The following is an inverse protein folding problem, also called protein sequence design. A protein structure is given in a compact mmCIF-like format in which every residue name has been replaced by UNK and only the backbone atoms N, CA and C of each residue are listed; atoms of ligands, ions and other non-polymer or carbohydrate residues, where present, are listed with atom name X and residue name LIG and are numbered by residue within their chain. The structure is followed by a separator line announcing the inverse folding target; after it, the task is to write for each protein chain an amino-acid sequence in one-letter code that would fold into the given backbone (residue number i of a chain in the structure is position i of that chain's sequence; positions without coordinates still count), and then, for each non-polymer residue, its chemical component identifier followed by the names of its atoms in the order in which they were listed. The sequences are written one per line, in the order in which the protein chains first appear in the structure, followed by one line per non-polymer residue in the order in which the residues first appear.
data_IF_351283447252
#
_entry.id   IF_351283447252
#
_cell.length_a   1.000
_cell.length_b   1.000
_cell.length_c   1.000
_cell.angle_alpha   90.00
_cell.angle_beta   90.00
_cell.angle_gamma   90.00
#
_symmetry.space_group_name_H-M   'P 1'
#
loop_
_entity.id
_entity.type
_entity.pdbx_description
1 polymer ?
#
# COMPACT_ATOMS: atom_id res chain seq x y z
N UNK A 1 -17.13 13.55 -7.05
CA UNK A 1 -15.73 14.24 -7.48
C UNK A 1 -15.32 15.01 -6.36
N UNK A 2 -16.35 15.88 -5.61
CA UNK A 2 -15.42 16.74 -4.51
C UNK A 2 -14.93 15.74 -2.93
N UNK A 3 -15.47 14.77 -3.38
CA UNK A 3 -14.88 13.63 -2.05
C UNK A 3 -13.66 13.27 -2.08
N UNK A 4 -13.14 12.99 -3.66
CA UNK A 4 -11.82 11.89 -3.73
C UNK A 4 -10.85 12.54 -3.90
N UNK A 5 -10.27 13.83 -3.62
CA UNK A 5 -9.33 14.79 -3.03
C UNK A 5 -9.20 14.34 -1.50
N UNK A 6 -9.99 14.28 -0.72
CA UNK A 6 -10.37 13.81 0.64
C UNK A 6 -9.97 12.71 1.16
N UNK A 7 -10.69 11.39 0.53
CA UNK A 7 -10.56 10.47 0.58
C UNK A 7 -9.09 9.89 -0.17
N UNK A 8 -8.67 10.26 -1.02
CA UNK A 8 -6.88 10.41 -1.11
C UNK A 8 -5.95 10.75 -0.27
N UNK A 9 -6.53 11.75 0.44
CA UNK A 9 -5.69 12.33 1.52
C UNK A 9 -5.26 11.40 2.98
N UNK A 10 -6.79 11.18 3.07
CA UNK A 10 -6.87 9.57 4.06
C UNK A 10 -6.32 8.96 4.15
N UNK A 11 -6.23 8.01 2.77
CA UNK A 11 -5.80 7.02 2.28
C UNK A 11 -4.15 7.59 2.10
N UNK A 12 -3.43 8.22 1.84
CA UNK A 12 -2.13 8.40 2.28
C UNK A 12 -1.64 8.44 4.18
N UNK A 13 -2.62 9.14 4.66
CA UNK A 13 -2.26 9.53 6.21
C UNK A 13 -2.44 8.12 6.63
N UNK A 14 -3.70 6.99 6.42
CA UNK A 14 -3.65 5.86 6.72
C UNK A 14 -2.23 5.40 6.49
N UNK A 15 -1.74 5.03 5.34
CA UNK A 15 -0.52 4.43 4.83
C UNK A 15 0.79 4.36 5.94
N UNK A 16 0.88 5.60 6.23
CA UNK A 16 1.72 6.09 6.92
C UNK A 16 1.76 5.79 8.32
N UNK A 17 0.71 5.44 8.88
CA UNK A 17 0.16 5.37 10.20
C UNK A 17 0.26 3.96 10.10
N UNK A 18 -0.32 3.11 9.14
CA UNK A 18 -0.58 1.48 8.88
C UNK A 18 1.03 1.23 9.08
N UNK A 19 1.81 1.93 8.50
CA UNK A 19 3.59 1.19 8.33
C UNK A 19 3.96 1.36 10.13
N UNK A 20 3.90 2.71 10.31
CA UNK A 20 4.30 2.60 11.83
C UNK A 20 3.56 1.78 12.57
N UNK A 21 2.11 1.01 12.56
CA UNK A 21 1.82 0.21 13.45
C UNK A 21 2.64 -1.32 13.01
N UNK A 22 2.91 -1.43 12.01
CA UNK A 22 3.67 -2.66 11.49
C UNK A 22 5.02 -2.63 12.00
N UNK A 23 5.56 -1.77 11.86
CA UNK A 23 6.85 -0.87 12.37
C UNK A 23 7.27 -1.71 13.79
N UNK A 24 6.15 -0.98 14.74
CA UNK A 24 6.48 -0.48 16.56
C UNK A 24 6.08 -2.55 16.60
N UNK A 25 5.39 -2.83 15.95
CA UNK A 25 4.64 -4.46 15.97
C UNK A 25 5.95 -5.31 15.90
N UNK A 26 6.84 -5.30 14.51
CA UNK A 26 7.72 -5.63 13.98
C UNK A 26 9.05 -5.79 14.98
N UNK A 27 9.42 -4.70 15.48
CA UNK A 27 10.50 -3.94 16.29
C UNK A 27 9.84 -5.09 17.92
N UNK A 28 8.44 -4.82 18.40
CA UNK A 28 8.82 -5.46 19.85
C UNK A 28 8.53 -6.99 19.36
N UNK A 29 8.56 -7.55 18.65
CA UNK A 29 8.64 -8.87 17.84
C UNK A 29 9.97 -9.48 18.22
N UNK A 30 10.46 -8.75 17.17
CA UNK A 30 12.19 -9.19 16.93
C UNK A 30 12.77 -9.02 17.76
N UNK A 31 12.90 -7.80 18.59
CA UNK A 31 13.62 -6.86 20.25
C UNK A 31 12.97 -8.05 20.94
N UNK A 32 12.18 -8.87 21.15
CA UNK A 32 11.08 -9.19 22.77
C UNK A 32 12.59 -9.66 23.54
N UNK A 33 13.71 -10.16 23.34
CA UNK A 33 14.51 -10.70 24.46
C UNK A 33 15.00 -9.41 25.11
N UNK A 34 15.36 -8.22 24.22
CA UNK A 34 16.03 -7.15 24.67
C UNK A 34 15.13 -6.52 25.80
N UNK A 35 13.78 -6.50 25.16
CA UNK A 35 12.71 -5.53 25.30
C UNK A 35 12.33 -6.19 26.95
N UNK A 36 12.18 -7.14 27.17
CA UNK A 36 12.39 -7.91 28.65
C UNK A 36 13.03 -7.84 29.66
N UNK A 37 14.54 -8.07 28.61
CA UNK A 37 15.30 -7.62 29.86
C UNK A 37 15.49 -6.38 29.97
N UNK A 38 15.08 -5.36 29.49
CA UNK A 38 15.24 -3.90 29.57
C UNK A 38 13.91 -3.32 30.18
N UNK A 39 12.81 -3.95 30.48
CA UNK A 39 11.62 -4.20 30.97
C UNK A 39 10.89 -2.62 29.95
N UNK A 40 10.86 -2.87 28.78
CA UNK A 40 10.44 -1.84 27.79
C UNK A 40 9.33 -1.69 27.64
N UNK A 41 8.42 -3.19 27.83
CA UNK A 41 7.55 -3.46 26.98
C UNK A 41 6.34 -2.24 26.97
N UNK A 42 6.14 -1.66 27.73
CA UNK A 42 5.20 -0.59 27.91
C UNK A 42 5.55 0.56 27.10
N UNK A 43 6.58 1.00 26.70
CA UNK A 43 7.21 1.33 25.54
C UNK A 43 6.72 1.16 23.57
N UNK A 44 6.84 0.03 23.81
CA UNK A 44 6.69 -0.42 22.28
C UNK A 44 4.51 -0.84 22.39
N UNK A 45 4.26 -0.67 23.64
CA UNK A 45 2.34 -0.81 23.59
C UNK A 45 1.77 0.60 23.36
N UNK A 46 2.89 1.69 23.68
CA UNK A 46 2.46 2.88 24.09
C UNK A 46 2.60 3.54 22.29
N UNK A 47 3.42 3.24 21.66
CA UNK A 47 3.53 4.12 20.52
C UNK A 47 3.19 3.02 19.44
N UNK A 48 2.44 1.69 19.82
CA UNK A 48 2.15 1.23 18.49
C UNK A 48 0.03 1.48 19.31
N UNK A 49 0.04 1.71 20.36
CA UNK A 49 -1.62 2.36 20.48
C UNK A 49 -1.75 3.81 20.12
N UNK A 50 -0.45 4.48 19.80
CA UNK A 50 -0.85 5.82 19.74
C UNK A 50 -0.85 6.16 18.13
N UNK A 51 -0.43 5.32 17.55
CA UNK A 51 -0.14 4.73 15.96
C UNK A 51 -1.61 4.10 15.60
N UNK A 52 -2.07 3.35 16.43
CA UNK A 52 -3.15 1.98 15.87
C UNK A 52 -4.69 3.15 16.44
N UNK A 53 -4.41 4.46 17.40
CA UNK A 53 -5.54 5.07 17.70
C UNK A 53 -5.61 6.24 15.81
N UNK A 54 -4.70 6.90 15.86
CA UNK A 54 -4.44 7.74 14.68
C UNK A 54 -4.67 6.40 13.67
N UNK A 55 -4.67 5.88 13.43
CA UNK A 55 -5.22 4.69 12.11
C UNK A 55 -6.67 4.69 12.04
N UNK A 56 -7.42 4.42 13.36
CA UNK A 56 -8.29 4.33 13.68
C UNK A 56 -9.49 5.51 13.39
N UNK A 57 -9.28 6.79 14.12
CA UNK A 57 -9.47 7.80 13.90
C UNK A 57 -9.79 8.29 12.06
N UNK A 58 -8.50 7.90 11.50
CA UNK A 58 -8.78 8.26 10.17
C UNK A 58 -9.56 7.54 9.45
N UNK A 59 -9.17 5.72 9.82
CA UNK A 59 -10.31 4.83 9.03
C UNK A 59 -12.15 5.65 9.54
N UNK A 60 -12.50 5.82 10.68
CA UNK A 60 -13.92 6.62 11.01
C UNK A 60 -14.12 7.80 9.80
N UNK A 61 -13.04 8.90 9.85
CA UNK A 61 -13.06 10.01 8.82
C UNK A 61 -13.75 9.98 7.82
N UNK A 62 -12.74 8.66 7.07
CA UNK A 62 -12.80 8.74 5.74
C UNK A 62 -14.29 7.87 5.43
N UNK A 63 -14.70 6.91 6.63
CA UNK A 63 -15.88 6.01 6.24
C UNK A 63 -17.05 6.97 6.26
N UNK A 64 -17.25 8.20 7.37
CA UNK A 64 -18.34 9.26 7.59
C UNK A 64 -18.15 9.99 6.07
N UNK A 65 -17.33 10.17 5.36
CA UNK A 65 -17.22 10.93 4.24
C UNK A 65 -17.45 9.96 3.18
N UNK A 66 -17.39 8.75 3.13
CA UNK A 66 -17.58 7.81 2.25
C UNK A 66 -19.28 7.30 2.05
N UNK A 67 -19.82 7.71 3.11
CA UNK A 67 -21.68 7.68 3.33
C UNK A 67 -22.16 8.60 2.82
N UNK A 68 -21.38 10.06 3.17
CA UNK A 68 -22.42 11.44 2.15
C UNK A 68 -22.74 11.04 0.95
N UNK A 69 -21.83 10.57 -0.45
CA UNK A 69 -22.91 10.77 -1.50
C UNK A 69 -24.22 9.69 -1.29
N UNK A 70 -24.12 8.54 -0.51
CA UNK A 70 -25.31 8.03 -0.27
C UNK A 70 -26.26 8.87 0.35
N UNK A 71 -26.07 9.48 1.02
CA UNK A 71 -27.35 10.21 2.20
C UNK A 71 -27.65 11.57 1.04
N UNK A 72 -26.85 12.03 0.13
CA UNK A 72 -27.25 13.01 -1.15
C UNK A 72 -28.48 12.22 -2.14
N UNK A 73 -27.56 11.19 -2.69
CA UNK A 73 -28.57 10.87 -3.55
C UNK A 73 -29.65 9.91 -3.11
N UNK A 74 -29.92 9.74 -2.28
CA UNK A 74 -30.83 9.61 -1.03
C UNK A 74 -32.23 10.44 -0.83
N UNK A 75 -31.57 11.96 -0.92
CA UNK A 75 -32.64 13.67 -0.80
C UNK A 75 -32.67 13.58 -1.77
N UNK A 76 -31.47 13.90 -2.55
CA UNK A 76 -31.74 14.12 -4.14
C UNK A 76 -33.36 13.46 -5.01
N UNK A 77 -33.24 11.83 -4.65
CA UNK A 77 -34.33 10.98 -5.13
C UNK A 77 -35.74 11.28 -4.32
N UNK A 78 -36.09 11.25 -3.23
CA UNK A 78 -36.77 11.42 -2.27
C UNK A 78 -37.59 13.25 -2.42
N UNK A 79 -36.50 14.04 -2.39
CA UNK A 79 -37.17 15.10 -2.94
C UNK A 79 -38.24 15.19 -4.65
N UNK A 80 -36.91 14.01 -5.51
CA UNK A 80 -37.75 14.02 -6.80
C UNK A 80 -39.13 13.54 -7.11
N UNK A 81 -38.76 12.17 -6.14
CA UNK A 81 -40.68 11.39 -6.36
C UNK A 81 -41.63 12.69 -5.44
N UNK A 82 -41.47 13.46 -4.66
CA UNK A 82 -42.27 13.95 -3.70
C UNK A 82 -42.69 15.12 -4.90
N UNK A 83 -41.86 15.63 -5.81
CA UNK A 83 -42.13 17.23 -6.86
C UNK A 83 -42.72 16.24 -7.72
N UNK A 84 -42.49 14.68 -8.59
CA UNK A 84 -43.72 14.27 -9.18
C UNK A 84 -44.65 14.37 -8.63
N UNK A 85 -44.45 13.39 -7.81
CA UNK A 85 -46.14 13.63 -7.03
C UNK A 85 -46.98 14.79 -6.94
N UNK A 86 -46.43 16.11 -6.41
CA UNK A 86 -46.70 17.40 -6.47
C UNK A 86 -47.36 17.10 -7.45
N UNK A 87 -47.01 17.02 -8.93
CA UNK A 87 -47.11 17.54 -10.26
C UNK A 87 -48.65 16.79 -10.44
N UNK A 88 -48.08 15.48 -10.40
CA UNK A 88 -49.39 14.44 -10.68
C UNK A 88 -51.21 14.95 -10.00
N UNK A 89 -50.86 15.64 -8.87
CA UNK A 89 -51.78 16.05 -7.95
C UNK A 89 -52.56 16.90 -8.32
N UNK A 90 -51.79 17.46 -9.34
CA UNK A 90 -52.29 18.83 -9.93
C UNK A 90 -53.31 18.28 -11.65
N UNK A 91 -52.93 17.39 -11.80
CA UNK A 91 -53.66 16.74 -12.97
C UNK A 91 -54.58 16.07 -12.60
N UNK A 92 -56.27 16.21 -13.37
CA UNK A 92 -57.33 15.98 -12.88
C UNK A 92 -57.55 14.31 -13.57
N UNK A 93 -56.73 13.13 -13.96
CA UNK A 93 -56.92 12.32 -14.77
C UNK A 93 -57.19 11.28 -13.62
N UNK A 94 -57.68 10.17 -13.61
CA UNK A 94 -58.17 8.98 -13.07
C UNK A 94 -56.86 8.79 -12.30
N UNK A 95 -57.45 8.42 -10.93
CA UNK A 95 -56.74 8.02 -9.33
C UNK A 95 -56.31 7.04 -9.64
N UNK A 96 -56.41 5.90 -10.39
CA UNK A 96 -56.17 4.89 -10.58
C UNK A 96 -55.05 4.94 -11.91
N UNK A 97 -55.18 5.55 -12.76
CA UNK A 97 -53.80 5.93 -13.73
C UNK A 97 -52.48 6.45 -12.80
N UNK A 98 -52.94 7.33 -11.62
CA UNK A 98 -51.77 8.15 -10.85
C UNK A 98 -51.56 7.24 -10.21
N UNK A 99 -51.77 6.05 -9.53
CA UNK A 99 -51.47 5.24 -8.63
C UNK A 99 -50.51 4.17 -9.57
N UNK A 100 -50.73 4.07 -10.47
CA UNK A 100 -49.51 3.24 -11.68
C UNK A 100 -48.47 3.90 -12.06
N UNK A 101 -48.41 5.11 -12.45
CA UNK A 101 -47.27 6.39 -12.77
C UNK A 101 -46.36 6.43 -11.01
N UNK A 102 -47.30 6.52 -10.13
CA UNK A 102 -46.84 6.65 -8.76
C UNK A 102 -45.35 5.36 -8.36
N UNK A 103 -46.37 3.91 -8.59
CA UNK A 103 -45.90 2.85 -8.31
C UNK A 103 -44.40 2.88 -9.35
N UNK A 104 -44.44 2.66 -10.71
CA UNK A 104 -43.30 2.46 -11.15
C UNK A 104 -42.48 3.55 -10.74
N UNK A 105 -42.91 4.79 -10.72
CA UNK A 105 -41.80 5.29 -10.15
C UNK A 105 -40.65 5.06 -9.09
N UNK A 106 -41.93 4.64 -8.47
CA UNK A 106 -41.03 4.06 -6.98
C UNK A 106 -40.14 2.85 -7.38
N UNK A 107 -41.18 1.94 -7.63
CA UNK A 107 -39.89 1.05 -8.14
C UNK A 107 -38.90 1.08 -8.77
N UNK A 108 -38.67 1.96 -10.07
CA UNK A 108 -37.15 2.62 -10.84
C UNK A 108 -36.40 3.35 -9.66
N UNK A 109 -36.96 4.20 -8.54
CA UNK A 109 -36.28 4.49 -7.88
C UNK A 109 -34.87 3.65 -6.88
N UNK A 110 -36.00 2.62 -5.95
CA UNK A 110 -35.70 1.31 -5.09
C UNK A 110 -34.91 0.69 -6.44
N UNK A 111 -34.66 0.13 -7.20
CA UNK A 111 -33.65 -0.17 -8.12
C UNK A 111 -32.59 0.52 -8.92
N UNK A 112 -32.56 1.49 -9.26
CA UNK A 112 -31.48 2.33 -9.08
C UNK A 112 -30.64 3.10 -8.29
N UNK A 113 -31.33 3.08 -7.03
CA UNK A 113 -30.43 4.02 -5.94
C UNK A 113 -29.42 2.82 -5.39
N UNK A 114 -29.75 1.52 -5.39
CA UNK A 114 -28.42 0.85 -4.86
C UNK A 114 -27.55 0.56 -5.51
N UNK A 115 -27.83 1.18 -7.17
CA UNK A 115 -26.46 0.67 -8.20
C UNK A 115 -25.91 1.66 -7.99
N UNK A 116 -26.27 3.19 -7.94
CA UNK A 116 -25.93 4.46 -7.49
C UNK A 116 -24.57 4.59 -6.31
N UNK A 117 -25.42 3.87 -5.25
CA UNK A 117 -24.26 4.12 -4.83
C UNK A 117 -23.01 2.98 -4.41
N UNK A 118 -23.49 1.83 -5.09
CA UNK A 118 -21.95 1.30 -5.25
C UNK A 118 -20.97 1.45 -6.32
N UNK A 119 -21.81 2.56 -7.25
CA UNK A 119 -20.60 2.92 -7.58
C UNK A 119 -19.74 4.56 -6.87
N UNK A 120 -20.72 5.02 -6.37
CA UNK A 120 -19.96 6.39 -5.71
C UNK A 120 -19.06 5.70 -4.74
N UNK A 121 -19.36 4.29 -4.24
CA UNK A 121 -18.20 3.88 -2.77
C UNK A 121 -16.71 3.11 -4.09
N UNK A 122 -17.18 2.62 -4.89
CA UNK A 122 -16.50 2.11 -5.94
C UNK A 122 -15.33 3.26 -6.22
N UNK A 123 -16.13 4.41 -6.52
CA UNK A 123 -15.28 5.67 -7.12
C UNK A 123 -14.61 5.94 -5.78
N UNK A 124 -15.22 6.19 -4.35
CA UNK A 124 -14.07 6.39 -3.24
C UNK A 124 -12.89 5.55 -3.04
N UNK A 125 -13.58 4.31 -3.09
CA UNK A 125 -12.40 3.11 -2.78
C UNK A 125 -10.97 3.85 -3.55
N UNK A 126 -11.43 3.71 -4.72
CA UNK A 126 -9.87 3.98 -5.66
C UNK A 126 -9.55 5.06 -5.39
N UNK A 127 -10.48 6.05 -4.96
CA UNK A 127 -9.31 7.07 -4.68
C UNK A 127 -8.90 7.48 -3.24
N UNK A 128 -9.07 6.23 -2.42
CA UNK A 128 -8.65 5.97 -0.70
C UNK A 128 -7.43 5.05 -1.11
N UNK A 129 -7.08 4.35 -2.03
CA UNK A 129 -6.22 3.50 -2.17
C UNK A 129 -5.38 3.63 -3.23
N UNK A 130 -5.53 4.52 -4.55
CA UNK A 130 -4.68 5.09 -4.86
C UNK A 130 -2.97 5.03 -4.70
N UNK A 131 -2.96 5.98 -3.22
CA UNK A 131 -1.81 5.95 -2.53
C UNK A 131 -0.73 4.74 -2.46
N UNK A 132 -1.58 3.50 -2.00
CA UNK A 132 -1.36 2.82 -2.17
C UNK A 132 -0.86 2.03 -3.07
N UNK A 133 -1.53 2.03 -4.52
CA UNK A 133 -0.76 1.25 -5.76
C UNK A 133 0.39 2.17 -6.02
N UNK A 134 0.67 3.76 -5.83
CA UNK A 134 1.21 4.63 -6.65
C UNK A 134 3.05 4.22 -5.76
N UNK A 135 2.93 3.85 -4.36
CA UNK A 135 3.85 3.29 -3.65
C UNK A 135 4.38 1.56 -4.34
N UNK A 136 3.67 0.87 -4.64
CA UNK A 136 3.77 -0.19 -5.19
C UNK A 136 4.53 0.16 -6.72
N UNK A 137 3.81 0.97 -7.65
CA UNK A 137 3.93 1.20 -8.76
C UNK A 137 5.86 1.82 -8.50
N UNK A 138 6.02 2.43 -7.89
CA UNK A 138 7.50 3.41 -7.54
C UNK A 138 8.64 2.31 -7.67
N UNK A 139 8.09 1.58 -6.55
CA UNK A 139 8.95 -0.50 -6.15
C UNK A 139 8.64 -0.58 -7.46
N UNK A 140 8.62 -0.99 -8.00
CA UNK A 140 8.32 -1.77 -9.58
C UNK A 140 9.11 -0.72 -10.77
N UNK A 141 9.20 0.32 -11.05
CA UNK A 141 9.82 0.76 -11.89
C UNK A 141 10.80 1.34 -11.38
N UNK A 142 11.56 1.58 -9.98
CA UNK A 142 12.99 1.33 -9.46
C UNK A 142 13.39 -0.11 -9.51
N UNK A 143 12.75 -0.82 -9.50
CA UNK A 143 13.52 -2.39 -9.77
C UNK A 143 13.63 -2.63 -11.02
N UNK A 144 12.82 -2.13 -12.29
CA UNK A 144 12.45 -2.39 -13.45
C UNK A 144 14.16 -1.46 -14.31
N UNK A 145 14.19 -0.50 -13.29
CA UNK A 145 15.45 0.53 -13.73
C UNK A 145 16.78 -0.18 -13.44
N UNK A 146 16.69 -0.84 -12.47
CA UNK A 146 18.07 -1.75 -11.99
C UNK A 146 18.27 -2.81 -12.87
N UNK A 147 19.34 -3.04 -13.86
CA UNK A 147 19.35 -4.30 -14.83
C UNK A 147 19.46 -5.18 -14.52
N UNK A 148 18.91 -5.65 -13.05
CA UNK A 148 18.40 -7.16 -12.09
C UNK A 148 17.29 -7.56 -13.27
N UNK A 149 16.35 -7.12 -13.42
CA UNK A 149 15.16 -7.44 -14.20
C UNK A 149 15.64 -8.22 -15.32
N UNK A 150 16.45 -7.88 -16.67
CA UNK A 150 16.88 -8.62 -17.91
C UNK A 150 17.35 -9.81 -17.74
N UNK A 151 17.88 -10.54 -16.12
CA UNK A 151 18.33 -12.03 -16.30
C UNK A 151 16.70 -12.74 -16.16
N UNK A 152 15.48 -12.67 -15.61
CA UNK A 152 14.35 -13.20 -15.57
C UNK A 152 13.68 -13.44 -16.84
N UNK A 153 13.63 -12.08 -17.75
CA UNK A 153 13.38 -12.43 -18.77
C UNK A 153 13.88 -13.19 -19.79
N UNK A 154 15.05 -14.30 -19.69
CA UNK A 154 15.89 -14.43 -20.26
C UNK A 154 14.71 -16.28 -20.07
N UNK A 155 14.29 -16.57 -20.56
CA UNK A 155 13.83 -17.76 -20.62
C UNK A 155 15.57 -19.18 -21.14
N UNK A 156 16.47 -18.59 -20.79
CA UNK A 156 17.08 -18.97 -20.49
C UNK A 156 17.55 -20.26 -19.97
N UNK A 157 18.12 -21.54 -19.84
CA UNK A 157 17.91 -22.65 -18.96
C UNK A 157 19.32 -22.47 -18.01
N UNK A 158 18.98 -22.28 -16.84
CA UNK A 158 19.75 -21.93 -15.78
C UNK A 158 20.94 -22.81 -15.97
N UNK A 159 21.87 -23.29 -16.57
CA UNK A 159 22.63 -23.92 -16.06
C UNK A 159 23.54 -23.76 -15.05
N UNK A 160 23.80 -25.05 -14.07
CA UNK A 160 24.37 -24.57 -12.97
C UNK A 160 25.97 -24.74 -12.94
N UNK A 161 26.57 -23.48 -12.72
CA UNK A 161 27.93 -23.43 -13.08
C UNK A 161 28.79 -24.40 -11.85
N UNK A 162 29.45 -24.64 -12.61
CA UNK A 162 30.48 -25.90 -12.20
C UNK A 162 31.33 -25.28 -12.00
N UNK A 163 31.65 -25.33 -10.75
CA UNK A 163 32.81 -24.71 -9.42
C UNK A 163 33.88 -25.69 -9.64
N UNK A 164 34.76 -25.48 -10.35
CA UNK A 164 36.28 -26.46 -10.97
C UNK A 164 37.37 -25.88 -10.47
N UNK A 165 37.67 -24.90 -10.36
CA UNK A 165 38.65 -24.46 -10.32
C UNK A 165 38.64 -23.47 -8.52
N UNK A 166 38.47 -22.16 -8.96
CA UNK A 166 38.43 -21.27 -7.74
C UNK A 166 37.52 -19.85 -7.71
N UNK A 167 37.20 -19.37 -6.98
CA UNK A 167 36.15 -18.01 -7.78
C UNK A 167 37.21 -16.59 -6.91
N UNK A 168 37.05 -16.29 -8.08
CA UNK A 168 38.05 -15.24 -8.20
C UNK A 168 37.18 -13.61 -7.71
N UNK A 169 37.48 -12.39 -7.44
CA UNK A 169 37.30 -11.36 -7.30
C UNK A 169 39.23 -10.54 -7.67
N UNK A 170 38.14 -9.98 -9.45
CA UNK A 170 39.30 -9.23 -9.67
C UNK A 170 39.63 -7.79 -9.43
N UNK A 171 40.39 -7.02 -9.13
CA UNK A 171 39.97 -5.31 -8.96
C UNK A 171 38.80 -4.97 -8.76
N UNK A 172 37.73 -5.13 -7.92
CA UNK A 172 36.68 -4.79 -7.49
C UNK A 172 36.40 -3.87 -7.05
N UNK A 173 35.70 -2.50 -7.31
CA UNK A 173 35.26 -1.11 -6.68
C UNK A 173 34.35 -1.55 -6.44
N UNK A 174 33.86 -1.13 -5.22
CA UNK A 174 31.96 -1.03 -4.62
C UNK A 174 31.62 0.09 -3.84
N UNK A 175 31.00 1.07 -4.17
CA UNK A 175 30.18 1.65 -3.42
C UNK A 175 28.82 1.67 -3.15
N UNK A 176 28.42 1.85 -1.80
CA UNK A 176 26.68 1.70 -1.67
C UNK A 176 26.01 3.35 -2.38
N UNK A 177 24.66 2.61 -2.69
CA UNK A 177 23.77 3.64 -3.12
C UNK A 177 24.03 4.95 -2.41
N UNK A 178 23.80 6.37 -2.99
CA UNK A 178 23.79 7.35 -1.95
C UNK A 178 24.88 7.22 -1.14
N UNK A 179 26.05 7.12 -1.21
CA UNK A 179 27.32 7.21 -0.53
C UNK A 179 28.67 7.85 -1.36
N UNK A 180 28.93 8.59 -0.97
CA UNK A 180 30.67 9.19 -1.84
C UNK A 180 31.72 8.33 -1.04
N UNK A 181 31.52 7.29 -0.12
CA UNK A 181 32.82 6.47 0.10
C UNK A 181 32.71 4.85 -0.60
N UNK A 182 34.26 4.61 -1.03
CA UNK A 182 33.97 2.94 -1.83
C UNK A 182 34.22 2.37 -0.56
N UNK A 183 33.51 1.15 -0.44
CA UNK A 183 33.67 0.41 0.64
C UNK A 183 34.90 -0.56 0.40
N UNK A 184 34.98 -0.86 -0.72
CA UNK A 184 35.83 -1.43 -1.63
C UNK A 184 36.50 -1.23 -2.58
N UNK A 185 37.70 -1.48 -2.40
CA UNK A 185 38.92 -0.68 -3.79
C UNK A 185 39.67 -0.67 -4.03
N UNK A 186 40.21 -1.36 -5.51
CA UNK A 186 40.85 -2.21 -6.06
C UNK A 186 41.30 -3.45 -5.33
N UNK A 187 39.82 -3.88 -4.69
CA UNK A 187 39.92 -5.30 -3.98
C UNK A 187 40.01 -6.51 -5.01
N UNK A 188 41.22 -7.34 -4.71
CA UNK A 188 41.30 -8.81 -5.48
C UNK A 188 41.11 -9.93 -4.45
N UNK A 189 40.86 -10.91 -4.72
CA UNK A 189 40.49 -12.09 -3.47
C UNK A 189 40.11 -14.05 -4.47
N UNK A 190 40.88 -14.59 -4.22
CA UNK A 190 40.86 -15.91 -4.98
C UNK A 190 40.62 -16.92 -3.95
N UNK A 191 39.47 -17.63 -4.17
CA UNK A 191 39.01 -18.54 -2.94
C UNK A 191 39.25 -20.07 -3.88
N UNK A 192 40.26 -20.68 -3.44
CA UNK A 192 40.19 -22.28 -4.54
C UNK A 192 39.38 -23.28 -3.35
N UNK A 193 39.32 -24.13 -4.69
CA UNK A 193 38.02 -25.17 -4.71
C UNK A 193 38.72 -26.01 -3.26
N UNK A 194 37.52 -25.91 -2.34
CA UNK A 194 37.53 -27.08 -1.03
C UNK A 194 38.71 -26.36 -0.16
N UNK A 195 39.05 -25.14 -0.09
CA UNK A 195 39.68 -23.89 0.92
C UNK A 195 38.34 -23.37 1.63
N UNK A 196 38.68 -23.05 2.76
CA UNK A 196 37.91 -22.18 3.55
C UNK A 196 39.27 -20.71 3.81
N UNK A 197 38.37 -19.93 3.52
CA UNK A 197 39.07 -18.65 4.04
C UNK A 197 38.59 -17.58 5.21
N UNK A 198 39.17 -16.83 6.09
CA UNK A 198 38.93 -16.05 7.15
C UNK A 198 38.99 -15.00 6.58
N UNK A 199 38.31 -14.26 7.18
CA UNK A 199 38.04 -12.74 6.35
C UNK A 199 38.45 -12.08 7.50
N UNK A 200 39.59 -11.15 8.46
CA UNK A 200 39.84 -10.27 9.33
C UNK A 200 39.79 -9.16 9.35
N UNK A 201 39.37 -7.93 10.08
CA UNK A 201 39.50 -6.78 9.91
C UNK A 201 38.67 -6.10 10.92
N UNK A 202 38.75 -4.63 11.36
CA UNK A 202 37.96 -4.36 12.13
C UNK A 202 36.33 -4.19 11.79
N UNK A 203 35.63 -3.51 12.31
CA UNK A 203 34.20 -3.54 12.33
C UNK A 203 34.26 -2.06 11.00
N UNK A 204 33.49 -2.61 9.96
CA UNK A 204 33.49 -1.30 8.86
C UNK A 204 34.71 -1.46 7.79
N UNK A 205 35.43 -2.31 7.57
CA UNK A 205 36.35 -2.85 6.74
C UNK A 205 36.30 -3.47 5.49
N UNK A 206 34.64 -3.54 5.26
CA UNK A 206 33.90 -4.10 4.03
C UNK A 206 33.71 -5.98 4.21
N UNK A 207 34.10 -6.51 5.14
CA UNK A 207 33.80 -8.10 5.42
C UNK A 207 33.29 -8.73 4.85
N UNK A 208 31.57 -7.90 5.26
CA UNK A 208 30.30 -8.36 4.87
C UNK A 208 29.98 -7.92 3.54
N UNK A 209 30.46 -6.94 3.24
CA UNK A 209 30.34 -6.39 1.74
C UNK A 209 30.99 -7.49 0.63
N UNK A 210 31.82 -7.83 1.07
CA UNK A 210 33.00 -8.66 0.05
C UNK A 210 32.36 -10.31 0.00
N UNK A 211 31.15 -10.27 0.89
CA UNK A 211 30.78 -11.50 1.10
C UNK A 211 29.57 -11.65 0.32
N UNK A 212 29.24 -10.32 0.44
CA UNK A 212 27.90 -10.22 -0.13
C UNK A 212 28.06 -9.95 -2.00
N UNK A 213 29.28 -10.01 -2.15
CA UNK A 213 29.76 -9.63 -3.87
C UNK A 213 29.82 -11.35 -4.54
N UNK A 214 30.62 -12.11 -3.42
CA UNK A 214 31.07 -12.97 -3.57
C UNK A 214 29.47 -14.54 -3.89
#
# INVERSE_FOLDING_TARGET
LVISPLSRRYGHEANINNALVTKWLMQAINGIKETKVLNREKYFVDQYDKSGQKLADIQTQNNSIANLPRLSIETVTMIGVLMMVGIFLGDSDNAASMIARIAILAMVAIRIMPSANRIAQALNNVAYYEPSLSAVEDIIVSSRSSDVDNRYESNEEIHPIKFEKEVELDDISYRYPNTDVDILKDTSLTIPIGKSIGLLGPSGAGKSTTVDIL
#
